data_IF_236511487575
#
_entry.id   IF_236511487575
#
_cell.length_a   1.000
_cell.length_b   1.000
_cell.length_c   1.000
_cell.angle_alpha   90.00
_cell.angle_beta   90.00
_cell.angle_gamma   90.00
#
_symmetry.space_group_name_H-M   'P 1'
#
loop_
_entity.id
_entity.type
_entity.pdbx_description
1 polymer ?
#
# COMPACT_ATOMS: atom_id res chain seq x y z
N UNK A 1 7.67 3.15 -18.03
CA UNK A 1 7.01 2.45 -17.29
C UNK A 1 6.19 2.69 -16.13
N UNK A 2 5.24 2.27 -15.42
CA UNK A 2 5.00 3.04 -13.87
C UNK A 2 5.45 1.81 -13.12
N UNK A 3 6.65 1.83 -12.42
CA UNK A 3 6.77 0.90 -11.19
C UNK A 3 7.14 0.87 -10.04
N UNK A 4 7.04 0.27 -8.97
CA UNK A 4 7.32 0.04 -8.04
C UNK A 4 7.51 -1.27 -7.04
N UNK A 5 8.23 -0.78 -5.98
CA UNK A 5 9.01 -1.87 -5.43
C UNK A 5 7.86 -2.33 -4.03
N UNK A 6 7.46 -3.51 -3.86
CA UNK A 6 6.70 -4.09 -2.82
C UNK A 6 6.87 -5.12 -1.94
N UNK A 7 6.62 -5.63 -0.52
CA UNK A 7 6.56 -7.07 0.01
C UNK A 7 5.52 -7.24 -0.24
N UNK A 8 5.59 -9.09 -0.82
CA UNK A 8 3.88 -9.51 -1.30
C UNK A 8 3.83 -10.00 -0.20
N UNK A 9 2.51 -10.14 0.71
CA UNK A 9 2.00 -11.24 1.74
C UNK A 9 1.91 -12.11 1.57
N UNK A 10 2.34 -13.29 2.26
CA UNK A 10 1.66 -14.72 1.67
C UNK A 10 0.52 -14.76 1.18
N UNK A 11 0.32 -16.15 0.83
CA UNK A 11 -1.21 -16.05 0.71
C UNK A 11 -2.17 -16.69 1.39
N UNK A 12 -1.61 -17.42 2.58
CA UNK A 12 -2.25 -17.38 3.97
C UNK A 12 -2.77 -16.15 4.55
N UNK A 13 -2.01 -15.45 4.82
CA UNK A 13 -1.87 -14.14 5.21
C UNK A 13 -2.92 -12.93 4.66
N UNK A 14 -2.83 -13.16 3.17
CA UNK A 14 -3.83 -12.52 2.01
C UNK A 14 -5.17 -13.24 2.83
N UNK A 15 -5.52 -14.25 2.63
CA UNK A 15 -6.89 -15.26 2.60
C UNK A 15 -7.07 -14.85 3.80
N UNK A 16 -6.18 -14.89 5.13
CA UNK A 16 -7.20 -14.31 6.40
C UNK A 16 -7.47 -13.40 6.80
N UNK A 17 -7.05 -12.25 5.75
CA UNK A 17 -7.68 -10.60 5.40
C UNK A 17 -8.73 -10.78 5.29
N UNK A 18 -8.56 -11.75 3.68
CA UNK A 18 -10.03 -11.58 2.89
C UNK A 18 -11.05 -12.09 3.92
N UNK A 19 -11.09 -12.97 4.62
CA UNK A 19 -12.44 -13.32 5.19
C UNK A 19 -12.63 -11.91 6.77
N UNK A 20 -11.88 -11.48 6.98
CA UNK A 20 -11.88 -10.39 7.55
C UNK A 20 -13.10 -9.36 7.18
N UNK A 21 -12.16 -9.20 5.44
CA UNK A 21 -13.21 -8.15 4.57
C UNK A 21 -14.18 -8.63 4.56
N UNK A 22 -14.41 -9.85 4.43
CA UNK A 22 -15.95 -10.27 3.84
C UNK A 22 -16.95 -10.30 4.80
N UNK A 23 -16.35 -10.17 5.99
CA UNK A 23 -17.35 -9.83 7.23
C UNK A 23 -17.96 -8.40 7.16
N UNK A 24 -16.98 -7.59 6.09
CA UNK A 24 -17.67 -6.33 6.79
C UNK A 24 -18.88 -6.06 5.52
N UNK A 25 -19.87 -5.36 5.95
CA UNK A 25 -20.68 -4.67 4.77
C UNK A 25 -20.37 -4.19 3.77
N UNK A 26 -20.83 -4.54 3.05
CA UNK A 26 -20.27 -3.94 1.12
C UNK A 26 -20.42 -2.98 0.52
N UNK A 27 -19.31 -1.92 0.87
CA UNK A 27 -19.52 -0.63 -0.12
C UNK A 27 -18.53 0.22 -0.72
N UNK A 28 -17.22 -0.03 -0.67
CA UNK A 28 -16.01 0.39 -0.93
C UNK A 28 -15.45 -0.49 -2.39
N UNK A 29 -15.07 -0.17 -3.39
CA UNK A 29 -14.13 -1.06 -4.08
C UNK A 29 -12.81 -1.78 -3.88
N UNK A 30 -13.35 -3.15 -3.23
CA UNK A 30 -12.12 -3.88 -2.85
C UNK A 30 -11.33 -3.71 -3.82
N UNK A 31 -9.65 -4.16 -3.41
CA UNK A 31 -8.49 -4.37 -3.88
C UNK A 31 -8.94 -5.88 -3.83
N UNK A 32 -8.85 -6.66 -5.24
CA UNK A 32 -8.42 -7.70 -5.56
C UNK A 32 -7.62 -8.57 -4.65
N UNK A 33 -7.21 -9.76 -3.74
CA UNK A 33 -6.40 -10.37 -2.82
C UNK A 33 -4.92 -10.68 -3.61
N UNK A 34 -4.62 -10.83 -4.76
CA UNK A 34 -3.77 -10.81 -5.52
C UNK A 34 -3.31 -9.79 -5.57
N UNK A 35 -4.12 -8.54 -5.47
CA UNK A 35 -3.36 -6.82 -5.46
C UNK A 35 -2.84 -7.05 -4.80
N UNK A 36 -2.86 -7.26 -3.23
CA UNK A 36 -2.25 -6.69 -2.07
C UNK A 36 -1.16 -7.17 -1.58
N UNK A 37 -0.72 -5.83 -1.45
CA UNK A 37 0.89 -5.62 -1.37
C UNK A 37 1.46 -4.04 -0.03
N UNK A 38 2.56 -4.42 0.70
CA UNK A 38 2.73 -3.30 0.98
C UNK A 38 3.72 -2.53 -0.17
N UNK A 39 3.61 -1.54 -0.10
CA UNK A 39 4.37 -0.72 -1.18
C UNK A 39 5.61 -0.38 -0.35
N UNK A 40 7.31 -0.23 -0.65
CA UNK A 40 8.46 0.22 -0.36
C UNK A 40 8.14 1.71 -1.02
N UNK A 41 8.63 1.42 -2.20
CA UNK A 41 8.90 3.22 -3.16
C UNK A 41 8.01 2.74 -4.62
N UNK A 42 8.25 4.26 -4.80
CA UNK A 42 7.27 4.50 -6.38
C UNK A 42 8.09 4.91 -7.23
N UNK A 43 7.76 4.72 -8.75
CA UNK A 43 8.47 4.70 -9.43
C UNK A 43 7.87 4.79 -10.70
N UNK A 44 7.99 6.54 -10.81
CA UNK A 44 6.68 6.65 -11.54
C UNK A 44 7.76 7.04 -13.27
N UNK A 45 6.38 6.84 -14.62
CA UNK A 45 6.71 6.68 -15.75
C UNK A 45 8.51 6.87 -16.33
N UNK A 46 9.31 5.72 -15.73
CA UNK A 46 10.24 5.12 -16.19
C UNK A 46 10.84 4.66 -17.36
N UNK A 47 11.49 5.51 -17.88
CA UNK A 47 11.99 4.19 -19.76
C UNK A 47 12.43 3.13 -19.53
N UNK A 48 12.40 2.29 -20.11
CA UNK A 48 12.01 0.91 -20.62
C UNK A 48 13.47 0.68 -20.59
N UNK A 49 14.27 1.77 -20.77
CA UNK A 49 15.99 1.20 -21.17
C UNK A 49 16.41 1.14 -19.40
N UNK A 50 16.00 2.11 -19.03
CA UNK A 50 16.74 2.10 -17.20
C UNK A 50 16.16 1.06 -16.35
N UNK A 51 15.30 -0.16 -16.48
CA UNK A 51 14.59 -0.69 -16.04
C UNK A 51 15.97 -2.01 -15.37
N UNK A 52 16.70 -2.32 -16.33
CA UNK A 52 17.97 -3.66 -15.82
C UNK A 52 19.19 -2.95 -15.00
N UNK A 53 19.14 -1.51 -15.05
CA UNK A 53 20.27 -0.98 -14.12
C UNK A 53 19.48 -0.89 -12.88
N UNK A 54 18.42 -0.24 -12.52
CA UNK A 54 17.48 -0.20 -11.16
C UNK A 54 17.09 -1.85 -10.54
N UNK A 55 17.17 -2.49 -11.54
CA UNK A 55 16.99 -4.16 -10.90
C UNK A 55 18.15 -4.74 -10.69
N UNK A 56 19.44 -4.22 -11.15
CA UNK A 56 20.53 -4.55 -10.65
C UNK A 56 21.36 -3.87 -9.31
N UNK A 57 20.75 -2.13 -9.26
CA UNK A 57 20.59 -1.73 -8.12
C UNK A 57 19.90 -2.08 -6.59
N UNK A 58 18.61 -2.56 -7.21
CA UNK A 58 17.81 -3.53 -5.82
C UNK A 58 18.47 -4.87 -5.58
N UNK A 59 19.18 -5.40 -6.67
CA UNK A 59 19.38 -6.76 -5.82
C UNK A 59 20.54 -6.51 -4.87
N UNK A 60 21.51 -5.22 -5.11
CA UNK A 60 22.33 -4.71 -4.40
C UNK A 60 21.41 -3.88 -2.40
N UNK A 61 20.53 -3.42 -3.21
CA UNK A 61 19.44 -3.13 -1.59
C UNK A 61 18.72 -4.60 -0.99
N UNK A 62 18.35 -5.52 -1.48
CA UNK A 62 18.29 -6.63 -1.15
C UNK A 62 19.22 -7.13 -0.65
N UNK A 63 20.72 -7.52 -0.80
CA UNK A 63 22.03 -8.21 -0.05
C UNK A 63 22.19 -7.64 1.43
N UNK A 64 21.70 -5.85 1.41
CA UNK A 64 21.94 -5.56 2.87
C UNK A 64 20.97 -5.58 3.85
N UNK A 65 19.78 -6.38 3.74
CA UNK A 65 18.64 -6.73 4.40
C UNK A 65 18.16 -7.79 4.95
N UNK A 66 18.08 -7.98 5.99
CA UNK A 66 17.42 -9.58 6.90
C UNK A 66 16.15 -9.75 6.44
N UNK A 67 15.54 -10.66 6.09
CA UNK A 67 13.99 -10.83 6.73
C UNK A 67 13.34 -10.15 7.67
N UNK A 68 11.90 -9.99 7.07
CA UNK A 68 11.27 -8.73 8.28
C UNK A 68 10.24 -9.73 8.83
N UNK A 69 9.89 -10.05 10.38
CA UNK A 69 8.85 -10.20 10.81
C UNK A 69 7.97 -9.07 10.75
N UNK A 70 6.49 -9.64 10.28
CA UNK A 70 5.82 -8.64 10.22
C UNK A 70 4.40 -9.08 10.48
N UNK A 71 3.34 -8.15 10.99
CA UNK A 71 2.12 -8.48 11.14
C UNK A 71 0.83 -7.45 10.38
N UNK A 72 0.22 -7.73 9.96
CA UNK A 72 -0.93 -7.15 9.56
C UNK A 72 -1.98 -6.58 10.34
N UNK A 73 -1.90 -5.59 10.97
CA UNK A 73 -3.01 -4.97 11.99
C UNK A 73 -3.49 -3.92 11.81
N UNK A 74 -4.70 -3.42 12.48
CA UNK A 74 -5.64 -2.45 12.51
C UNK A 74 -6.16 -1.36 11.51
N UNK A 75 -6.75 -0.90 11.15
CA UNK A 75 -7.50 -0.06 9.69
C UNK A 75 -7.18 1.52 10.16
N UNK A 76 -6.83 2.16 9.29
CA UNK A 76 -7.07 3.72 9.16
C UNK A 76 -7.79 3.72 7.26
N UNK A 77 -7.88 5.17 7.47
CA UNK A 77 -8.20 5.66 5.71
C UNK A 77 -7.17 6.82 5.43
N UNK A 78 -6.96 7.38 4.58
CA UNK A 78 -6.28 8.57 4.18
C UNK A 78 -7.28 9.25 3.00
N UNK A 79 -7.52 10.29 3.81
CA UNK A 79 -8.56 11.15 3.19
C UNK A 79 -10.10 10.46 3.83
N UNK A 80 -10.74 10.51 2.61
CA UNK A 80 -12.27 9.66 2.54
C UNK A 80 -11.78 8.63 1.39
N UNK A 81 -10.95 8.49 0.58
CA UNK A 81 -10.80 7.78 -0.26
C UNK A 81 -10.40 6.47 -0.54
N UNK A 82 -9.04 5.91 0.63
CA UNK A 82 -8.41 5.21 0.81
C UNK A 82 -8.55 4.18 2.12
N UNK A 83 -8.79 3.18 2.37
CA UNK A 83 -8.88 2.10 3.76
C UNK A 83 -7.47 1.30 3.40
N UNK A 84 -6.94 1.44 4.47
CA UNK A 84 -5.66 0.46 4.70
C UNK A 84 -5.64 -0.20 6.19
N UNK A 85 -5.20 -1.09 6.02
CA UNK A 85 -4.83 -1.84 6.90
C UNK A 85 -3.14 -1.73 7.31
N UNK A 86 -2.74 -1.54 8.56
CA UNK A 86 -1.71 -1.45 9.05
C UNK A 86 -0.62 -2.55 9.30
N UNK A 87 0.79 -1.99 9.06
CA UNK A 87 1.36 -2.73 9.44
C UNK A 87 1.91 -2.73 11.17
N UNK A 88 2.15 -3.97 11.62
CA UNK A 88 3.30 -4.21 13.31
C UNK A 88 4.45 -5.26 12.74
N UNK A 89 5.32 -4.96 13.51
CA UNK A 89 6.47 -6.01 14.01
C UNK A 89 7.67 -5.08 13.60
N UNK A 90 8.29 -5.63 12.58
CA UNK A 90 9.90 -5.07 11.98
C UNK A 90 9.45 -3.74 11.20
N UNK A 91 8.98 -2.80 11.77
CA UNK A 91 8.36 -1.83 10.75
C UNK A 91 9.53 -0.98 10.81
N UNK A 92 10.69 -0.35 11.94
CA UNK A 92 11.99 -0.21 11.43
C UNK A 92 12.61 -0.59 10.34
N UNK A 93 13.15 -1.82 10.30
CA UNK A 93 13.66 -2.54 9.06
C UNK A 93 12.81 -2.44 7.78
N UNK A 94 11.77 -2.44 7.87
CA UNK A 94 10.99 -2.23 6.68
C UNK A 94 10.91 -0.86 6.04
N UNK A 95 11.11 0.23 6.70
CA UNK A 95 11.39 1.91 6.53
C UNK A 95 12.49 2.16 6.23
N UNK A 96 13.66 1.09 6.93
CA UNK A 96 14.94 1.39 6.24
C UNK A 96 14.59 0.41 4.55
N UNK A 97 14.55 -0.55 4.68
CA UNK A 97 14.08 -1.05 3.14
C UNK A 97 13.78 -0.27 2.57
N UNK A 98 12.54 0.21 2.70
CA UNK A 98 11.57 1.22 1.86
C UNK A 98 12.49 2.47 1.37
N UNK A 99 13.38 3.07 2.17
CA UNK A 99 14.33 4.32 2.41
C UNK A 99 15.41 4.16 1.15
N UNK A 100 15.95 3.01 1.47
CA UNK A 100 17.20 2.16 0.39
C UNK A 100 16.42 2.07 -0.95
N UNK A 101 15.26 1.26 -0.94
CA UNK A 101 14.49 1.15 -2.62
C UNK A 101 14.10 2.65 -2.89
N UNK A 102 14.02 3.93 -2.18
CA UNK A 102 13.48 4.91 -2.81
C UNK A 102 15.12 5.37 -2.91
N UNK A 103 16.48 5.05 -2.49
CA UNK A 103 16.99 5.89 -2.73
C UNK A 103 18.24 5.70 -4.25
N UNK A 104 18.09 4.61 -4.43
CA UNK A 104 17.95 4.28 -5.67
C UNK A 104 17.11 4.27 -7.39
N UNK A 105 16.34 5.15 -6.95
CA UNK A 105 14.98 6.26 -7.87
C UNK A 105 16.21 6.53 -8.66
N UNK A 106 16.05 6.32 -10.32
CA UNK A 106 16.75 7.35 -11.15
C UNK A 106 16.38 8.45 -11.49
N UNK A 107 14.91 9.14 -10.78
CA UNK A 107 14.80 10.13 -10.35
C UNK A 107 14.77 10.39 -9.37
N UNK A 108 14.99 12.11 -9.45
CA UNK A 108 15.04 12.89 -8.12
C UNK A 108 14.24 12.75 -7.16
N UNK A 109 14.45 12.34 -6.09
CA UNK A 109 13.41 11.90 -5.03
C UNK A 109 13.08 13.60 -4.63
N UNK A 110 11.75 14.46 -4.31
CA UNK A 110 11.40 15.31 -3.31
C UNK A 110 11.84 15.38 -2.12
N UNK A 111 12.27 16.75 -1.96
CA UNK A 111 12.68 16.45 -0.23
C UNK A 111 11.53 16.57 0.41
N UNK A 112 10.21 16.81 0.10
CA UNK A 112 9.06 17.13 0.73
C UNK A 112 8.16 15.55 0.79
N UNK A 113 9.00 14.21 0.72
CA UNK A 113 8.62 12.82 0.88
C UNK A 113 8.29 12.71 1.91
N UNK A 114 6.98 12.29 2.16
CA UNK A 114 6.50 11.94 3.74
C UNK A 114 7.29 10.58 3.63
N UNK A 115 7.09 10.24 5.13
CA UNK A 115 7.48 9.33 5.97
C UNK A 115 7.29 8.03 5.81
N UNK A 116 7.70 7.62 4.92
CA UNK A 116 7.34 5.62 4.00
C UNK A 116 6.31 5.43 6.20
N UNK A 117 4.87 4.77 5.78
CA UNK A 117 4.03 4.58 6.39
C UNK A 117 3.66 3.09 5.92
N UNK A 118 4.19 2.13 6.34
CA UNK A 118 3.81 0.84 5.76
C UNK A 118 1.88 0.37 6.46
N UNK A 119 1.79 0.12 5.10
CA UNK A 119 0.29 -0.14 5.17
C UNK A 119 0.15 -0.92 3.74
N UNK A 120 -1.42 -1.83 3.88
CA UNK A 120 -1.80 -2.33 2.61
C UNK A 120 -3.19 -1.93 2.45
N UNK A 121 -3.12 -1.18 1.24
CA UNK A 121 -4.25 -0.63 0.66
C UNK A 121 -5.40 -1.92 0.21
N UNK A 122 -6.73 -1.52 1.16
CA UNK A 122 -7.79 -2.92 1.11
C UNK A 122 -8.96 -2.41 -0.01
N UNK A 123 -9.35 -1.03 0.50
CA UNK A 123 -10.55 -0.61 -0.61
C UNK A 123 -10.44 1.27 -0.99
N UNK A 124 -10.76 1.18 -2.41
CA UNK A 124 -11.27 2.60 -2.53
C UNK A 124 -12.64 2.94 -2.41
N UNK A 125 -12.45 4.07 -2.39
CA UNK A 125 -14.08 4.93 -2.20
C UNK A 125 -14.46 5.01 -3.49
N UNK A 126 -15.81 4.41 -4.12
CA UNK A 126 -16.37 4.68 -5.64
C UNK A 126 -16.60 6.77 -5.64
N UNK A 127 -17.23 7.02 -7.12
CA UNK A 127 -17.01 7.98 -6.83
C UNK A 127 -18.47 8.20 -6.60
N UNK A 128 -18.62 9.31 -5.94
CA UNK A 128 -19.71 10.00 -5.26
C UNK A 128 -19.95 9.46 -3.89
N UNK A 129 -19.34 8.83 -3.18
CA UNK A 129 -18.91 7.91 -2.48
C UNK A 129 -18.39 9.34 -1.19
N UNK A 130 -17.49 10.15 -1.63
CA UNK A 130 -16.92 11.32 -0.85
C UNK A 130 -17.77 12.52 -0.91
N UNK A 131 -18.81 12.91 -0.10
CA UNK A 131 -19.39 13.91 0.39
C UNK A 131 -18.30 14.83 0.75
N UNK A 132 -18.19 16.36 0.31
CA UNK A 132 -18.08 17.39 0.43
C UNK A 132 -18.43 17.32 1.89
N UNK A 133 -17.76 18.44 2.82
CA UNK A 133 -18.30 18.75 3.74
C UNK A 133 -19.42 19.97 3.91
N UNK A 134 -20.74 19.41 4.76
CA UNK A 134 -21.95 20.25 4.03
C UNK A 134 -22.05 21.64 4.63
N UNK A 135 -21.87 22.80 3.55
CA UNK A 135 -22.15 23.97 4.42
C UNK A 135 -21.26 25.13 5.49
N UNK A 136 -21.24 25.86 5.73
CA UNK A 136 -20.75 26.98 6.96
C UNK A 136 -22.00 26.91 7.37
N UNK A 137 -21.40 26.68 8.92
CA UNK A 137 -22.33 26.94 9.78
C UNK A 137 -23.43 28.22 9.63
N UNK A 138 -24.13 28.60 11.02
CA UNK A 138 -24.97 29.67 10.81
C UNK A 138 -24.26 31.07 11.23
N UNK A 139 -22.65 30.88 11.55
CA UNK A 139 -21.81 31.63 12.00
C UNK A 139 -20.65 31.88 10.76
N UNK A 140 -21.06 31.63 9.62
CA UNK A 140 -20.10 31.32 8.51
C UNK A 140 -18.58 30.35 8.42
N UNK A 141 -18.19 29.83 9.98
CA UNK A 141 -17.26 28.98 10.01
C UNK A 141 -17.86 27.44 8.98
N UNK A 142 -16.53 27.48 7.99
CA UNK A 142 -16.73 25.42 8.10
C UNK A 142 -17.32 24.83 9.25
N UNK A 143 -18.28 24.33 8.88
CA UNK A 143 -18.78 23.35 9.91
C UNK A 143 -17.79 21.75 10.26
N UNK A 144 -16.86 22.50 11.47
CA UNK A 144 -15.37 21.28 11.32
C UNK A 144 -15.75 19.88 11.43
N UNK A 145 -16.34 19.48 9.97
CA UNK A 145 -16.31 17.84 9.82
C UNK A 145 -15.65 17.28 8.72
N UNK A 146 -14.87 16.50 9.07
CA UNK A 146 -14.00 16.19 7.92
C UNK A 146 -14.89 15.33 6.81
N UNK A 147 -14.99 14.97 5.56
CA UNK A 147 -15.90 14.67 4.59
C UNK A 147 -16.09 13.19 5.17
N UNK A 148 -16.97 13.27 5.71
CA UNK A 148 -17.78 11.70 5.62
C UNK A 148 -17.40 10.68 4.68
N UNK A 149 -16.38 9.67 5.14
CA UNK A 149 -15.95 8.76 4.07
C UNK A 149 -17.47 7.77 3.95
N UNK A 150 -17.78 6.52 3.28
CA UNK A 150 -18.13 5.79 2.95
C UNK A 150 -17.03 4.51 3.77
N UNK A 151 -16.46 4.80 3.86
CA UNK A 151 -14.90 4.15 4.26
C UNK A 151 -14.77 3.53 5.74
N UNK A 152 -15.39 4.93 6.51
CA UNK A 152 -15.66 5.16 7.84
C UNK A 152 -15.97 3.77 9.09
N UNK A 153 -17.17 3.22 8.36
CA UNK A 153 -17.69 2.07 8.90
C UNK A 153 -16.72 0.92 8.86
N UNK A 154 -16.33 0.44 7.56
CA UNK A 154 -15.59 -0.73 7.08
C UNK A 154 -13.70 0.01 7.81
N UNK A 155 -13.25 0.91 8.13
CA UNK A 155 -12.51 1.58 8.92
C UNK A 155 -12.52 0.92 10.78
N UNK A 156 -13.64 0.97 11.32
CA UNK A 156 -13.95 0.99 12.40
C UNK A 156 -14.08 -0.78 12.57
N UNK A 157 -14.99 -0.97 11.89
CA UNK A 157 -15.19 -2.41 11.51
C UNK A 157 -13.09 -3.23 11.75
N UNK A 158 -12.69 -3.14 10.87
CA UNK A 158 -11.39 -3.93 10.47
C UNK A 158 -10.36 -2.96 11.93
N UNK A 159 -10.73 -1.75 12.52
CA UNK A 159 -9.62 -1.52 13.63
C UNK A 159 -9.37 -2.48 14.63
N UNK A 160 -9.74 -3.36 15.26
CA UNK A 160 -10.08 -4.68 15.95
C UNK A 160 -8.97 -5.82 14.96
N UNK A 161 -8.53 -5.48 13.95
CA UNK A 161 -8.09 -6.60 13.26
C UNK A 161 -6.93 -6.94 13.93
N UNK A 162 -6.42 -7.95 13.71
CA UNK A 162 -4.88 -8.56 13.75
C UNK A 162 -4.70 -9.71 12.80
N UNK A 163 -4.04 -9.75 11.92
CA UNK A 163 -3.49 -10.70 11.05
C UNK A 163 -2.64 -11.86 11.72
N UNK A 164 -1.83 -13.27 10.82
CA UNK A 164 -1.12 -13.72 11.82
C UNK A 164 0.18 -13.55 11.17
N UNK A 165 1.54 -13.61 12.19
CA UNK A 165 2.65 -13.21 12.05
C UNK A 165 3.46 -13.92 10.58
N UNK A 166 4.05 -13.37 10.03
CA UNK A 166 5.14 -14.10 9.19
C UNK A 166 6.10 -13.54 8.78
N UNK A 167 7.07 -13.54 8.27
CA UNK A 167 8.62 -13.85 7.99
C UNK A 167 8.37 -13.01 6.64
N UNK A 168 8.76 -11.65 6.04
CA UNK A 168 8.98 -10.98 4.43
C UNK A 168 10.16 -11.87 4.56
N UNK A 169 10.45 -11.85 3.44
CA UNK A 169 11.75 -12.78 3.26
C UNK A 169 11.72 -12.38 1.82
N UNK A 170 11.50 -11.71 1.02
CA UNK A 170 11.81 -11.20 -0.60
C UNK A 170 10.71 -9.95 -0.70
N UNK A 171 11.39 -9.24 -1.44
CA UNK A 171 10.27 -8.25 -2.10
C UNK A 171 10.42 -8.23 -3.91
N UNK A 172 9.72 -7.30 -4.49
CA UNK A 172 9.40 -7.16 -5.87
C UNK A 172 9.28 -6.11 -6.24
N UNK A 173 10.20 -5.82 -7.62
CA UNK A 173 9.73 -4.67 -8.36
C UNK A 173 8.44 -4.97 -9.35
N UNK A 174 7.59 -4.30 -9.58
CA UNK A 174 6.06 -4.36 -9.82
C UNK A 174 5.75 -3.40 -10.85
N UNK A 175 5.27 -3.73 -12.46
CA UNK A 175 4.76 -3.10 -13.25
C UNK A 175 3.50 -2.59 -13.00
N UNK A 176 3.12 -1.55 -12.88
CA UNK A 176 1.43 -0.98 -12.84
C UNK A 176 0.99 -0.34 -14.18
N UNK A 177 -0.21 -1.63 -14.71
CA UNK A 177 -0.95 -0.68 -15.32
C UNK A 177 -2.15 -0.35 -15.36
N UNK A 178 -2.54 1.02 -15.41
CA UNK A 178 -3.66 1.66 -14.54
C UNK A 178 -4.90 1.30 -15.79
N UNK A 179 -5.84 0.93 -15.28
CA UNK A 179 -7.24 0.52 -16.09
C UNK A 179 -7.04 -1.21 -16.04
N UNK A 180 -5.98 -1.73 -16.32
CA UNK A 180 -5.93 -3.17 -17.36
C UNK A 180 -6.80 -4.35 -16.58
N UNK A 181 -6.78 -4.15 -15.20
CA UNK A 181 -6.82 -4.83 -14.52
C UNK A 181 -8.66 -5.40 -14.41
N UNK A 182 -8.98 -6.27 -13.45
CA UNK A 182 -10.19 -6.36 -12.79
C UNK A 182 -10.85 -5.55 -12.53
N UNK A 183 -12.23 -5.28 -12.74
CA UNK A 183 -13.02 -3.89 -12.68
C UNK A 183 -12.75 -2.70 -13.06
N UNK A 184 -11.50 -2.38 -14.21
CA UNK A 184 -11.00 -1.15 -14.41
C UNK A 184 -10.04 -1.10 -13.32
N UNK A 185 -9.60 -1.59 -12.21
CA UNK A 185 -8.55 -1.23 -11.68
C UNK A 185 -6.97 -1.42 -12.01
N UNK A 186 -6.14 -1.14 -11.72
CA UNK A 186 -4.87 -1.67 -12.59
C UNK A 186 -4.26 -2.96 -12.10
N UNK A 187 -3.70 -3.57 -13.40
CA UNK A 187 -3.09 -4.83 -13.38
C UNK A 187 -1.37 -4.20 -12.58
N UNK A 188 -1.05 -5.76 -12.16
CA UNK A 188 0.04 -6.06 -11.52
C UNK A 188 0.89 -6.75 -12.00
N UNK A 189 2.00 -6.95 -12.61
CA UNK A 189 2.60 -7.85 -12.60
C UNK A 189 4.30 -7.59 -12.30
N UNK A 190 4.58 -8.58 -11.56
CA UNK A 190 6.07 -8.65 -11.33
C UNK A 190 7.39 -8.93 -11.94
N UNK A 191 7.89 -8.04 -12.06
CA UNK A 191 9.46 -7.69 -13.16
C UNK A 191 10.24 -8.68 -12.59
N UNK A 192 10.66 -8.43 -11.27
CA UNK A 192 11.21 -9.52 -10.68
C UNK A 192 11.30 -9.47 -9.14
N UNK A 193 11.84 -10.68 -8.57
CA UNK A 193 11.73 -10.34 -7.14
C UNK A 193 13.53 -10.88 -6.67
N UNK A 194 13.84 -10.12 -5.29
CA UNK A 194 14.68 -10.70 -4.72
C UNK A 194 14.40 -11.22 -2.98
N UNK A 195 15.57 -12.22 -3.11
CA UNK A 195 15.44 -12.76 -1.70
C UNK A 195 16.27 -11.79 -0.67
N UNK A 196 16.01 -11.19 0.49
CA UNK A 196 16.04 -11.02 1.29
C UNK A 196 17.42 -11.49 2.33
N UNK A 197 18.53 -11.28 2.14
CA UNK A 197 20.30 -12.10 2.39
C UNK A 197 20.59 -11.36 3.56
N UNK A 198 20.63 -10.40 4.07
CA UNK A 198 21.57 -9.53 5.32
C UNK A 198 21.38 -10.20 6.48
#
# INVERSE_FOLDING_TARGET
MRLFTAVIPPTSVKDHLGLAIDGVPALPRWVPRENLHITLAFYADLPEGTVPELCEELADVARKHAPIDLRLRGAGSYGARVLWIGVDGGTRALHDLATDCLAVSPREVPDDVKPHRAHVTVAHARAGQVRPPRGRDRWGKRAGSEPRSALEPAAQALSVYAGPDWTADSFALVESRPGEGAQGGPRYTVVEAWALEG
#
